data_IF_026231454881
#
_entry.id   IF_026231454881
#
_cell.length_a   1.000
_cell.length_b   1.000
_cell.length_c   1.000
_cell.angle_alpha   90.00
_cell.angle_beta   90.00
_cell.angle_gamma   90.00
#
_symmetry.space_group_name_H-M   'P 1'
#
loop_
_entity.id
_entity.type
_entity.pdbx_description
1 polymer ?
#
# COMPACT_ATOMS: atom_id res chain seq x y z
N UNK A 1 0.66 -32.08 -24.44
CA UNK A 1 1.69 -32.42 -23.10
C UNK A 1 1.48 -31.16 -22.85
N UNK A 2 2.14 -29.94 -23.36
CA UNK A 2 2.18 -28.53 -23.37
C UNK A 2 1.00 -28.11 -22.72
N UNK A 3 -0.45 -28.29 -23.08
CA UNK A 3 -1.51 -27.63 -22.60
C UNK A 3 -2.00 -28.08 -21.15
N UNK A 4 -1.70 -29.03 -20.75
CA UNK A 4 -1.96 -29.08 -19.14
C UNK A 4 -0.64 -28.68 -18.38
N UNK A 5 0.44 -28.83 -18.84
CA UNK A 5 1.48 -27.69 -18.32
C UNK A 5 0.88 -26.48 -18.00
N UNK A 6 0.12 -25.64 -18.96
CA UNK A 6 0.00 -24.97 -18.30
C UNK A 6 -1.27 -24.60 -17.50
N UNK A 7 -2.45 -25.74 -18.07
CA UNK A 7 -3.50 -25.77 -17.11
C UNK A 7 -3.26 -25.67 -15.68
N UNK A 8 -1.86 -26.80 -15.34
CA UNK A 8 -1.49 -26.84 -13.73
C UNK A 8 -0.89 -25.48 -13.72
N UNK A 9 -0.32 -24.89 -14.01
CA UNK A 9 0.39 -23.40 -13.50
C UNK A 9 -0.44 -22.48 -13.13
N UNK A 10 -0.98 -22.47 -13.87
CA UNK A 10 -2.75 -21.24 -13.94
C UNK A 10 -3.49 -21.93 -12.68
N UNK A 11 -3.39 -23.30 -12.52
CA UNK A 11 -4.19 -23.62 -11.34
C UNK A 11 -3.08 -23.57 -9.83
N UNK A 12 -1.68 -23.50 -9.84
CA UNK A 12 -1.16 -23.34 -8.78
C UNK A 12 -1.26 -21.73 -8.36
N UNK A 13 -0.82 -20.91 -9.31
CA UNK A 13 -1.36 -19.33 -9.46
C UNK A 13 -2.34 -19.18 -8.46
N UNK A 14 -3.76 -19.66 -9.59
CA UNK A 14 -4.52 -19.16 -8.76
C UNK A 14 -4.64 -19.42 -7.45
N UNK A 15 -4.58 -20.46 -6.94
CA UNK A 15 -4.46 -21.08 -5.27
C UNK A 15 -3.63 -20.61 -4.73
N UNK A 16 -2.21 -19.79 -5.00
CA UNK A 16 -1.33 -19.57 -4.22
C UNK A 16 -2.30 -17.47 -3.86
N UNK A 17 -2.64 -16.95 -5.05
CA UNK A 17 -3.64 -15.87 -4.61
C UNK A 17 -4.75 -16.05 -3.80
N UNK A 18 -5.33 -17.21 -4.01
CA UNK A 18 -6.29 -17.24 -3.02
C UNK A 18 -5.90 -17.65 -1.53
N UNK A 19 -5.15 -17.98 -1.38
CA UNK A 19 -4.49 -18.02 -0.03
C UNK A 19 -3.77 -16.97 0.30
N UNK A 20 -3.25 -16.39 -0.26
CA UNK A 20 -2.46 -14.86 -0.38
C UNK A 20 -3.65 -13.75 -0.19
N UNK A 21 -4.48 -13.84 -0.21
CA UNK A 21 -5.55 -12.78 -0.01
C UNK A 21 -6.09 -13.40 1.40
N UNK A 22 -6.67 -14.64 1.23
CA UNK A 22 -7.01 -14.96 2.48
C UNK A 22 -6.68 -14.95 3.90
N UNK A 23 -4.64 -14.97 3.71
CA UNK A 23 -4.49 -14.67 4.68
C UNK A 23 -4.09 -12.89 5.17
N UNK A 24 -4.20 -12.28 3.89
CA UNK A 24 -4.09 -10.57 4.44
C UNK A 24 -5.51 -10.50 5.24
N UNK A 25 -6.34 -11.03 4.99
CA UNK A 25 -8.00 -10.75 5.64
C UNK A 25 -7.55 -11.43 6.98
N UNK A 26 -7.47 -12.63 7.04
CA UNK A 26 -7.03 -12.94 8.37
C UNK A 26 -5.90 -12.43 9.12
N UNK A 27 -5.25 -11.93 8.87
CA UNK A 27 -4.50 -11.32 9.24
C UNK A 27 -4.62 -10.02 9.72
N UNK A 28 -5.26 -9.05 9.04
CA UNK A 28 -6.01 -7.99 9.20
C UNK A 28 -7.21 -8.34 10.63
N UNK A 29 -8.02 -9.42 10.62
CA UNK A 29 -9.02 -9.20 11.30
C UNK A 29 -8.33 -9.54 12.93
N UNK A 30 -7.20 -10.51 12.57
CA UNK A 30 -7.20 -11.46 14.19
C UNK A 30 -5.60 -10.71 14.68
N UNK A 31 -4.71 -9.98 13.38
CA UNK A 31 -3.19 -9.62 13.70
C UNK A 31 -2.43 -11.07 13.12
N UNK A 32 -1.52 -10.49 13.06
CA UNK A 32 -0.72 -12.00 12.74
C UNK A 32 -0.51 -12.62 13.46
N UNK A 33 0.43 -12.82 14.69
CA UNK A 33 0.17 -13.67 15.84
C UNK A 33 -0.86 -14.34 15.92
N UNK A 34 -1.82 -13.51 15.87
CA UNK A 34 -3.43 -14.45 16.44
C UNK A 34 -3.79 -15.44 15.35
N UNK A 35 -3.49 -15.41 14.17
CA UNK A 35 -3.71 -15.62 13.30
C UNK A 35 -2.98 -17.09 12.95
N UNK A 36 -3.90 -18.03 12.16
CA UNK A 36 -3.66 -19.79 11.85
C UNK A 36 -4.03 -20.08 10.89
N UNK A 37 -3.05 -20.75 10.34
CA UNK A 37 -3.08 -21.51 8.83
C UNK A 37 -4.50 -22.40 8.80
N UNK A 38 -4.82 -23.03 9.94
CA UNK A 38 -6.32 -23.76 9.57
C UNK A 38 -7.44 -22.70 9.38
N UNK A 39 -7.23 -21.48 9.90
CA UNK A 39 -8.01 -19.92 9.76
C UNK A 39 -8.06 -20.14 8.23
N UNK A 40 -6.56 -19.69 8.11
CA UNK A 40 -6.48 -18.85 6.65
C UNK A 40 -7.04 -19.91 5.56
N UNK A 41 -6.72 -21.01 5.83
CA UNK A 41 -6.93 -22.23 4.45
C UNK A 41 -8.51 -22.56 4.64
N UNK A 42 -8.95 -22.32 5.67
CA UNK A 42 -10.56 -22.13 6.00
C UNK A 42 -11.04 -21.12 5.14
N UNK A 43 -10.58 -20.15 4.93
CA UNK A 43 -11.38 -18.56 4.03
C UNK A 43 -10.60 -18.53 2.83
N UNK A 44 -9.77 -19.16 2.30
CA UNK A 44 -9.71 -19.68 1.17
C UNK A 44 -10.55 -20.52 0.40
N UNK A 45 -11.17 -21.56 1.40
CA UNK A 45 -11.74 -22.60 0.37
C UNK A 45 -10.59 -23.72 0.02
N UNK A 46 -9.48 -23.85 1.03
CA UNK A 46 -8.82 -24.88 0.71
C UNK A 46 -8.15 -26.06 1.42
N UNK A 47 -7.32 -27.08 0.88
CA UNK A 47 -6.81 -27.76 2.43
C UNK A 47 -5.35 -27.16 2.69
N UNK A 48 -5.50 -27.59 4.03
CA UNK A 48 -4.84 -26.56 4.68
C UNK A 48 -3.08 -27.84 4.37
N UNK A 49 -2.84 -28.37 3.55
CA UNK A 49 -1.74 -29.00 2.94
C UNK A 49 -0.84 -27.93 1.74
N UNK A 50 -2.16 -27.33 1.33
CA UNK A 50 -1.50 -25.92 0.30
C UNK A 50 -0.75 -25.06 0.91
N UNK A 51 -1.10 -24.54 2.33
CA UNK A 51 0.02 -23.74 2.70
C UNK A 51 1.59 -23.75 2.40
N UNK A 52 1.27 -25.43 3.56
CA UNK A 52 2.86 -25.37 3.47
C UNK A 52 3.35 -25.86 2.21
N UNK A 53 2.32 -26.59 1.12
CA UNK A 53 3.09 -27.10 -0.63
C UNK A 53 3.51 -25.22 -0.83
N UNK A 54 2.62 -24.56 -1.46
CA UNK A 54 2.82 -23.61 -2.02
C UNK A 54 3.91 -22.54 -0.96
N UNK A 55 3.99 -22.29 0.25
CA UNK A 55 4.69 -21.00 0.74
C UNK A 55 5.71 -22.13 1.55
N UNK A 56 5.98 -23.02 2.35
CA UNK A 56 6.50 -23.63 3.13
C UNK A 56 6.35 -23.80 4.51
N UNK A 57 5.10 -22.65 4.95
CA UNK A 57 4.57 -22.21 6.13
C UNK A 57 4.62 -20.75 6.27
N UNK A 58 4.29 -20.64 8.01
CA UNK A 58 3.34 -19.32 8.07
C UNK A 58 4.09 -17.99 7.57
N UNK A 59 5.53 -18.32 8.40
CA UNK A 59 6.57 -17.38 7.98
C UNK A 59 6.64 -16.59 6.84
N UNK A 60 6.88 -17.84 5.57
CA UNK A 60 6.76 -17.74 4.43
C UNK A 60 5.68 -17.20 3.81
N UNK A 61 4.48 -17.24 4.26
CA UNK A 61 3.24 -17.28 4.50
C UNK A 61 3.37 -15.34 4.31
N UNK A 62 3.48 -15.05 5.58
CA UNK A 62 4.00 -13.56 6.08
C UNK A 62 5.02 -12.77 5.18
N UNK A 63 6.22 -13.45 4.68
CA UNK A 63 6.75 -12.84 3.50
C UNK A 63 5.96 -12.75 2.03
N UNK A 64 5.66 -13.67 1.53
CA UNK A 64 4.68 -13.39 0.51
C UNK A 64 3.88 -12.10 0.73
N UNK A 65 3.27 -12.22 1.97
CA UNK A 65 2.33 -10.66 1.94
C UNK A 65 3.27 -9.72 1.74
N UNK A 66 3.93 -9.89 2.88
CA UNK A 66 5.44 -8.37 2.52
C UNK A 66 5.64 -8.33 0.97
N UNK A 67 6.02 -9.01 -0.05
CA UNK A 67 6.99 -9.33 -1.15
C UNK A 67 5.53 -8.77 -1.95
N UNK A 68 4.52 -8.69 -1.66
CA UNK A 68 2.82 -8.39 -2.23
C UNK A 68 2.78 -6.81 -2.58
N UNK A 69 3.35 -6.55 -0.97
CA UNK A 69 3.35 -5.07 -0.79
C UNK A 69 4.42 -4.62 -1.42
N UNK A 70 5.76 -4.52 -1.66
CA UNK A 70 6.65 -4.17 -2.58
C UNK A 70 6.47 -4.17 -3.74
N UNK A 71 5.84 -5.16 -4.58
CA UNK A 71 5.19 -5.23 -6.17
C UNK A 71 4.33 -4.16 -5.81
N UNK A 72 3.31 -4.27 -5.69
CA UNK A 72 2.55 -3.28 -5.41
C UNK A 72 3.08 -1.51 -5.32
N UNK A 73 3.70 -1.62 -4.49
CA UNK A 73 4.46 -0.25 -4.17
C UNK A 73 4.99 0.30 -5.69
N UNK A 74 6.35 -0.68 -5.94
CA UNK A 74 7.05 -0.70 -7.00
C UNK A 74 6.54 -0.44 -8.62
N UNK A 75 5.26 -1.19 -8.56
CA UNK A 75 4.77 -0.94 -9.83
C UNK A 75 4.28 0.88 -9.97
N UNK A 76 5.41 1.30 -10.66
CA UNK A 76 5.59 2.74 -11.07
C UNK A 76 4.93 2.63 -12.56
N UNK A 77 3.74 3.93 -12.86
CA UNK A 77 3.24 3.74 -14.16
C UNK A 77 4.44 3.84 -15.11
N UNK A 78 4.18 3.63 -16.37
CA UNK A 78 5.04 4.08 -17.37
C UNK A 78 4.42 4.59 -18.25
N UNK A 79 4.28 6.02 -17.58
CA UNK A 79 3.77 7.10 -18.75
C UNK A 79 5.35 8.04 -19.39
N UNK A 80 5.28 8.05 -20.67
CA UNK A 80 5.66 8.88 -21.65
C UNK A 80 5.03 10.18 -21.22
N UNK A 81 6.09 11.24 -20.71
CA UNK A 81 5.42 12.38 -20.91
C UNK A 81 6.54 13.63 -20.18
N UNK A 82 6.18 14.66 -20.42
CA UNK A 82 6.88 16.01 -19.61
C UNK A 82 7.11 15.45 -18.00
N UNK A 83 8.27 16.26 -17.02
CA UNK A 83 8.43 15.49 -15.66
C UNK A 83 7.10 15.62 -15.26
N UNK A 84 6.11 17.12 -15.32
CA UNK A 84 5.38 17.58 -14.26
C UNK A 84 4.31 15.94 -14.58
N UNK A 85 3.39 15.83 -15.91
CA UNK A 85 3.37 14.57 -16.01
C UNK A 85 2.90 13.14 -15.55
N UNK A 86 4.47 12.83 -15.09
CA UNK A 86 5.08 11.56 -14.62
C UNK A 86 5.09 11.95 -13.38
N UNK A 87 5.42 12.88 -12.67
CA UNK A 87 5.04 13.15 -11.37
C UNK A 87 3.37 13.11 -10.91
N UNK A 88 2.51 13.74 -11.95
CA UNK A 88 1.17 14.17 -11.39
C UNK A 88 0.72 12.35 -11.64
N UNK A 89 1.18 11.38 -12.52
CA UNK A 89 0.90 10.19 -12.64
C UNK A 89 1.09 9.40 -11.72
N UNK A 90 2.38 9.12 -11.16
CA UNK A 90 2.88 8.79 -10.35
C UNK A 90 1.96 8.90 -8.61
N UNK A 91 1.99 10.45 -8.51
CA UNK A 91 0.70 10.68 -7.31
C UNK A 91 -0.46 10.55 -7.34
N UNK A 92 -1.08 10.04 -8.74
CA UNK A 92 -2.47 9.29 -8.82
C UNK A 92 -2.24 8.17 -8.47
N UNK A 93 -1.37 7.19 -8.81
CA UNK A 93 -1.40 5.95 -9.04
C UNK A 93 -1.36 5.37 -7.47
N UNK A 94 -0.11 6.00 -6.98
CA UNK A 94 0.02 6.29 -5.27
C UNK A 94 -1.71 5.94 -4.85
N UNK A 95 -1.90 7.54 -4.78
CA UNK A 95 -3.55 7.66 -4.41
C UNK A 95 -4.27 6.41 -4.83
N UNK A 96 -4.36 6.15 -5.58
CA UNK A 96 -5.40 4.68 -6.37
C UNK A 96 -4.92 3.50 -5.66
N UNK A 97 -3.72 3.14 -5.60
CA UNK A 97 -3.27 1.81 -4.93
C UNK A 97 -3.65 1.98 -3.59
N UNK A 98 -3.81 3.11 -2.56
CA UNK A 98 -4.16 3.29 -1.13
C UNK A 98 -5.71 3.33 -0.88
N UNK A 99 -6.72 3.86 -1.96
CA UNK A 99 -7.93 3.56 -1.59
C UNK A 99 -8.17 2.12 -1.65
N UNK A 100 -7.73 1.24 -2.76
CA UNK A 100 -7.52 -0.72 -2.52
C UNK A 100 -7.15 -0.79 -1.43
N UNK A 101 -5.68 -0.82 -1.14
CA UNK A 101 -5.16 -1.87 -0.88
C UNK A 101 -4.90 -1.43 0.91
N UNK A 102 -5.58 -0.59 1.37
CA UNK A 102 -6.09 -0.77 2.66
C UNK A 102 -5.87 -1.84 3.59
N UNK A 103 -5.90 -3.08 3.83
CA UNK A 103 -6.21 -4.28 4.22
C UNK A 103 -4.58 -4.64 4.58
N UNK A 104 -3.97 -4.92 2.94
CA UNK A 104 -2.47 -5.51 2.82
C UNK A 104 -1.37 -4.67 3.38
N UNK A 105 -1.78 -3.15 3.33
CA UNK A 105 -1.08 -1.85 3.98
C UNK A 105 -0.72 -2.07 5.55
N UNK A 106 -2.36 -2.13 6.16
CA UNK A 106 -2.38 -2.34 7.80
C UNK A 106 -1.97 -3.81 8.45
N UNK A 107 -1.60 -4.77 7.59
CA UNK A 107 -1.27 -5.75 7.85
C UNK A 107 0.58 -6.13 7.60
N UNK A 108 0.66 -5.07 6.70
CA UNK A 108 2.72 -4.80 6.26
C UNK A 108 2.83 -3.92 7.56
N UNK A 109 2.09 -2.65 7.80
CA UNK A 109 2.07 -1.79 9.09
C UNK A 109 2.62 -2.11 10.81
N UNK A 110 1.26 -3.89 10.75
CA UNK A 110 1.67 -4.17 11.69
C UNK A 110 2.71 -5.12 11.64
N UNK A 111 3.09 -5.70 10.91
CA UNK A 111 4.49 -6.58 10.71
C UNK A 111 5.92 -5.93 10.17
N UNK A 112 5.85 -4.53 9.98
CA UNK A 112 6.88 -3.93 9.99
C UNK A 112 7.23 -3.76 11.90
N UNK A 113 6.25 -3.35 12.98
CA UNK A 113 6.28 -2.52 13.76
C UNK A 113 6.77 -4.02 15.34
N UNK A 114 5.96 -4.52 14.64
CA UNK A 114 6.26 -6.00 15.84
C UNK A 114 7.72 -6.50 15.74
N UNK A 115 8.31 -6.85 17.18
CA UNK A 115 9.77 -7.17 16.97
C UNK A 115 9.97 -8.66 16.44
N UNK A 116 8.87 -9.49 16.63
CA UNK A 116 8.78 -10.76 16.44
C UNK A 116 8.63 -11.34 14.62
N UNK A 117 8.33 -10.20 13.97
CA UNK A 117 7.91 -10.26 12.43
C UNK A 117 9.22 -9.62 11.88
N UNK A 118 9.92 -8.58 12.47
CA UNK A 118 10.58 -7.34 11.82
C UNK A 118 11.81 -8.06 10.58
N UNK A 119 11.96 -8.91 11.50
CA UNK A 119 13.41 -9.73 10.69
C UNK A 119 12.62 -10.57 9.14
N UNK A 120 11.14 -11.05 9.14
CA UNK A 120 10.96 -11.07 7.61
C UNK A 120 10.91 -9.89 6.93
N UNK A 121 10.02 -8.57 7.80
CA UNK A 121 10.10 -7.54 6.77
C UNK A 121 11.29 -7.37 6.51
N UNK A 122 12.33 -7.22 7.19
CA UNK A 122 13.71 -6.62 6.71
C UNK A 122 14.64 -7.67 5.56
N UNK A 123 14.08 -8.65 5.43
CA UNK A 123 14.83 -10.14 4.52
C UNK A 123 13.68 -9.62 3.27
N UNK A 124 12.37 -9.34 3.36
CA UNK A 124 11.88 -9.06 1.82
C UNK A 124 12.48 -7.43 1.60
N UNK A 125 12.76 -6.51 2.46
CA UNK A 125 13.07 -5.46 2.16
C UNK A 125 15.00 -5.82 1.08
N UNK A 126 15.56 -6.64 1.79
CA UNK A 126 17.10 -7.03 1.13
C UNK A 126 16.76 -7.77 -0.10
N UNK A 127 15.42 -8.04 -0.19
CA UNK A 127 15.45 -9.07 -1.43
C UNK A 127 14.91 -8.09 -2.86
N UNK A 128 14.53 -6.90 -2.04
CA UNK A 128 13.51 -5.41 -3.25
C UNK A 128 14.75 -4.65 -3.76
N UNK A 129 15.70 -4.58 -2.97
CA UNK A 129 16.77 -3.08 -2.57
C UNK A 129 17.29 -2.54 -3.44
N UNK A 130 17.55 -3.79 -4.95
CA UNK A 130 17.78 -3.29 -6.00
C UNK A 130 16.62 -2.62 -6.38
N UNK A 131 15.30 -2.75 -6.86
CA UNK A 131 14.13 -2.12 -7.20
C UNK A 131 13.90 -1.25 -6.76
N UNK A 132 13.58 -0.85 -5.12
CA UNK A 132 13.87 0.12 -4.39
C UNK A 132 14.41 1.36 -4.25
N UNK A 133 16.40 0.95 -5.19
CA UNK A 133 17.45 1.84 -5.71
C UNK A 133 16.44 2.09 -6.58
N UNK A 134 16.38 1.67 -7.65
CA UNK A 134 15.62 1.64 -8.90
C UNK A 134 14.53 2.83 -9.49
N UNK A 135 13.61 2.79 -8.23
CA UNK A 135 12.47 3.38 -8.41
C UNK A 135 12.67 4.81 -7.26
N UNK A 136 13.82 4.99 -6.53
CA UNK A 136 14.42 6.04 -5.69
C UNK A 136 15.01 6.94 -6.22
N UNK A 137 15.67 6.17 -7.73
CA UNK A 137 17.02 7.23 -8.91
C UNK A 137 15.60 7.51 -9.69
N UNK A 138 14.79 7.05 -10.36
CA UNK A 138 13.95 7.55 -11.14
C UNK A 138 13.01 8.50 -10.67
N UNK A 139 12.66 8.50 -9.21
CA UNK A 139 12.03 9.94 -8.67
C UNK A 139 13.31 10.75 -7.93
N UNK A 140 14.07 10.46 -7.95
CA UNK A 140 14.99 11.84 -7.42
C UNK A 140 15.85 12.21 -9.04
N UNK A 141 15.56 11.59 -10.36
CA UNK A 141 15.91 11.93 -12.12
C UNK A 141 14.87 13.01 -12.08
N UNK A 142 13.42 12.35 -11.98
CA UNK A 142 12.49 13.10 -12.17
C UNK A 142 12.48 14.63 -11.57
N UNK A 143 12.66 15.06 -9.80
CA UNK A 143 13.25 16.38 -9.41
C UNK A 143 14.02 16.78 -10.25
N UNK A 144 15.70 16.08 -10.47
CA UNK A 144 16.12 16.94 -11.15
C UNK A 144 16.29 17.43 -12.70
N UNK A 145 15.04 16.93 -13.14
CA UNK A 145 14.38 17.28 -14.53
C UNK A 145 13.71 18.17 -14.52
N UNK A 146 13.28 18.77 -13.17
CA UNK A 146 11.73 19.89 -12.77
C UNK A 146 12.65 20.71 -12.69
N UNK A 147 14.26 21.00 -12.10
CA UNK A 147 15.15 22.08 -11.67
C UNK A 147 15.03 21.78 -10.05
N UNK A 148 14.88 20.64 -9.32
CA UNK A 148 14.61 20.79 -7.88
C UNK A 148 16.73 21.40 -7.36
N UNK A 149 16.65 22.14 -6.46
CA UNK A 149 17.99 22.77 -5.92
C UNK A 149 18.00 21.66 -5.27
N UNK A 150 17.95 20.55 -4.53
CA UNK A 150 18.60 19.30 -4.13
C UNK A 150 17.41 17.99 -4.30
N UNK A 151 17.42 17.42 -5.52
CA UNK A 151 16.41 16.05 -6.36
C UNK A 151 16.79 14.84 -5.22
N UNK A 152 17.59 15.13 -4.40
CA UNK A 152 17.95 13.73 -2.96
C UNK A 152 16.91 14.29 -1.99
N UNK A 153 16.80 15.18 -1.52
CA UNK A 153 15.62 15.95 -0.57
C UNK A 153 14.54 15.65 -0.79
N UNK A 154 14.08 16.38 -2.12
CA UNK A 154 13.17 16.32 -2.69
C UNK A 154 12.10 14.74 -2.62
N UNK A 155 13.09 13.59 -3.25
CA UNK A 155 12.60 12.40 -3.52
C UNK A 155 12.50 11.87 -2.23
N UNK A 156 13.39 12.17 -0.86
CA UNK A 156 12.64 11.38 0.48
C UNK A 156 11.68 11.88 1.01
N UNK A 157 12.01 13.58 0.80
CA UNK A 157 10.25 14.49 1.26
C UNK A 157 9.03 13.92 0.30
N UNK A 158 8.64 13.95 -0.63
CA UNK A 158 7.74 13.55 -1.29
C UNK A 158 7.65 12.33 -1.25
N UNK A 159 8.86 10.58 -0.90
CA UNK A 159 8.01 9.58 -0.41
C UNK A 159 7.27 9.61 1.10
N UNK A 160 8.10 10.51 1.95
CA UNK A 160 7.11 10.67 3.39
C UNK A 160 5.89 11.19 3.48
N UNK A 161 5.90 12.26 2.65
CA UNK A 161 4.77 12.66 2.12
C UNK A 161 3.43 12.00 2.05
N UNK A 162 4.28 11.08 0.96
CA UNK A 162 2.64 9.97 0.21
C UNK A 162 2.57 8.82 1.74
N UNK A 163 3.95 8.52 1.90
CA UNK A 163 3.94 7.35 3.56
C UNK A 163 2.92 7.61 4.33
N UNK A 164 3.14 9.00 4.73
CA UNK A 164 1.71 9.96 5.63
C UNK A 164 0.63 9.81 5.74
N UNK A 165 0.09 10.15 3.90
CA UNK A 165 -0.94 9.92 3.31
C UNK A 165 -2.16 8.57 3.88
N UNK A 166 -1.07 7.53 3.20
CA UNK A 166 -1.00 6.09 3.53
C UNK A 166 -1.38 5.91 4.88
N UNK A 167 -0.40 6.18 5.44
CA UNK A 167 -0.57 5.50 7.03
C UNK A 167 -1.80 6.17 7.52
N UNK A 168 -2.03 7.19 7.65
CA UNK A 168 -3.34 8.24 8.12
C UNK A 168 -4.73 7.79 7.21
N UNK A 169 -4.65 7.46 5.91
CA UNK A 169 -6.13 6.74 5.48
C UNK A 169 -6.06 5.73 5.80
N UNK A 170 -4.92 4.54 6.08
CA UNK A 170 -5.46 2.81 6.70
C UNK A 170 -5.65 3.07 8.28
N UNK A 171 -5.61 4.27 8.97
CA UNK A 171 -6.20 4.42 10.33
C UNK A 171 -7.73 4.88 10.23
N UNK A 172 -7.35 6.11 9.80
CA UNK A 172 -8.81 7.17 9.65
C UNK A 172 -9.93 6.80 8.38
N UNK A 173 -9.67 6.13 7.63
CA UNK A 173 -10.58 5.56 6.40
C UNK A 173 -11.55 6.25 6.06
N UNK A 174 -12.69 6.38 6.09
CA UNK A 174 -13.76 7.38 5.61
C UNK A 174 -13.76 8.91 5.86
N UNK A 175 -12.79 8.75 7.10
CA UNK A 175 -13.09 10.26 8.19
C UNK A 175 -11.60 11.23 7.41
N UNK A 176 -10.68 10.60 6.84
CA UNK A 176 -9.81 11.14 6.07
C UNK A 176 -9.99 11.99 4.72
N UNK A 177 -9.95 12.77 4.66
CA UNK A 177 -10.18 13.41 3.53
C UNK A 177 -8.84 13.08 1.89
N UNK A 178 -9.14 12.08 1.54
CA UNK A 178 -8.45 11.09 0.99
C UNK A 178 -7.76 11.92 -0.87
N UNK A 179 -9.58 12.11 -1.06
CA UNK A 179 -9.38 13.11 -2.43
C UNK A 179 -8.74 14.83 -2.54
N UNK A 180 -9.22 15.33 -1.30
CA UNK A 180 -8.51 16.28 -1.07
C UNK A 180 -7.17 16.63 -0.38
N UNK A 181 -6.65 15.62 0.12
CA UNK A 181 -4.99 15.03 0.36
C UNK A 181 -4.49 14.94 -0.85
N UNK A 182 -4.62 14.10 -2.11
CA UNK A 182 -4.37 14.11 -3.88
C UNK A 182 -4.34 15.40 -4.36
N UNK A 183 -5.50 16.24 -3.75
CA UNK A 183 -5.33 17.80 -4.73
C UNK A 183 -4.18 18.51 -4.04
N UNK A 184 -4.11 18.15 -2.94
CA UNK A 184 -3.31 19.47 -1.92
C UNK A 184 -1.67 18.89 -2.31
N UNK A 185 -0.99 17.46 -2.47
CA UNK A 185 0.54 16.89 -2.89
C UNK A 185 0.10 17.53 -4.33
N UNK A 186 -0.88 17.31 -5.46
CA UNK A 186 -0.27 17.68 -6.38
C UNK A 186 -0.31 19.33 -6.80
N UNK A 187 -0.80 20.06 -5.79
CA UNK A 187 -0.65 21.90 -5.69
C UNK A 187 0.66 21.87 -5.21
N UNK A 188 1.03 21.42 -4.07
CA UNK A 188 2.72 21.36 -3.23
C UNK A 188 3.83 21.10 -4.58
N UNK A 189 3.67 20.61 -5.53
CA UNK A 189 4.48 19.99 -6.49
C UNK A 189 4.36 21.34 -7.61
N UNK A 190 2.99 22.16 -7.90
CA UNK A 190 2.56 22.76 -8.91
C UNK A 190 2.09 22.11 -9.91
N UNK A 191 1.32 21.16 -9.31
CA UNK A 191 0.76 20.17 -10.74
C UNK A 191 -0.84 20.62 -10.73
N UNK A 192 -1.37 20.28 -11.94
CA UNK A 192 -2.77 21.09 -12.22
C UNK A 192 -3.76 20.11 -11.16
N UNK A 193 -4.40 20.13 -11.18
CA UNK A 193 -5.96 19.31 -10.08
C UNK A 193 -6.09 17.95 -10.77
N UNK A 194 -5.99 16.67 -10.09
CA UNK A 194 -6.85 15.47 -11.00
C UNK A 194 -8.29 15.89 -11.57
N UNK A 195 -8.03 15.42 -12.75
CA UNK A 195 -9.47 15.04 -13.26
C UNK A 195 -10.45 14.26 -13.33
N UNK A 196 -9.72 12.92 -12.95
CA UNK A 196 -10.66 11.58 -12.28
C UNK A 196 -10.51 11.60 -11.27
N UNK A 197 -11.76 11.32 -10.46
CA UNK A 197 -11.76 10.99 -9.05
C UNK A 197 -11.36 9.86 -8.85
N UNK A 198 -10.87 9.72 -7.20
CA UNK A 198 -10.14 8.80 -6.99
C UNK A 198 -11.72 7.66 -6.81
N UNK A 199 -11.51 6.24 -7.25
CA UNK A 199 -12.57 5.43 -6.65
C UNK A 199 -12.65 5.30 -5.37
N UNK A 200 -13.77 5.97 -4.97
CA UNK A 200 -13.94 5.70 -3.35
C UNK A 200 -14.58 4.05 -2.67
N UNK A 201 -13.39 3.45 -2.46
CA UNK A 201 -13.76 2.30 -1.93
C UNK A 201 -15.59 2.35 -1.17
N UNK A 202 -16.00 1.03 -1.43
CA UNK A 202 -17.39 0.92 -1.09
C UNK A 202 -17.67 1.41 0.29
N UNK A 203 -19.05 1.25 0.88
CA UNK A 203 -19.38 2.47 2.67
C UNK A 203 -18.33 0.98 3.21
N UNK A 204 -18.66 1.61 4.23
CA UNK A 204 -18.29 1.02 6.08
C UNK A 204 -19.08 -0.07 5.76
N UNK A 205 -18.27 -1.06 6.52
CA UNK A 205 -18.70 -2.42 7.17
C UNK A 205 -19.81 -1.99 8.23
N UNK A 206 -21.03 -2.62 8.25
CA UNK A 206 -21.49 -2.51 9.80
C UNK A 206 -21.00 -2.95 10.83
N UNK A 207 -20.96 -1.80 11.40
CA UNK A 207 -20.06 -2.27 13.17
C UNK A 207 -18.50 -2.05 13.45
N UNK A 208 -17.82 -1.03 12.27
CA UNK A 208 -17.21 -0.58 12.83
C UNK A 208 -16.93 0.76 13.37
N UNK A 209 -16.64 0.80 14.95
CA UNK A 209 -16.50 2.19 15.59
C UNK A 209 -16.05 3.02 14.55
N UNK A 210 -16.65 4.54 14.55
CA UNK A 210 -16.30 5.61 13.98
C UNK A 210 -15.43 6.46 14.60
N UNK A 211 -14.24 6.65 14.07
CA UNK A 211 -13.49 7.48 14.80
C UNK A 211 -13.82 9.04 15.20
N UNK A 212 -14.09 10.00 16.08
CA UNK A 212 -14.63 10.98 16.53
C UNK A 212 -13.87 11.57 15.94
N UNK A 213 -14.22 12.67 14.81
CA UNK A 213 -14.06 13.78 14.54
C UNK A 213 -13.72 14.60 16.22
N UNK A 214 -11.95 15.00 15.29
CA UNK A 214 -11.45 16.20 16.41
C UNK A 214 -12.47 17.40 15.81
N UNK A 215 -13.45 18.11 16.52
CA UNK A 215 -14.34 19.39 16.03
C UNK A 215 -13.16 20.38 16.18
N UNK A 216 -13.65 21.03 15.18
CA UNK A 216 -12.23 22.07 15.04
C UNK A 216 -11.58 23.17 15.71
N UNK A 217 -10.60 23.49 15.26
CA UNK A 217 -9.94 24.87 15.65
C UNK A 217 -11.32 25.62 15.50
N UNK A 218 -11.49 26.63 17.08
CA UNK A 218 -12.13 27.50 17.01
C UNK A 218 -11.55 28.71 16.47
N UNK A 219 -11.69 29.19 15.47
CA UNK A 219 -11.25 30.47 15.12
C UNK A 219 -12.06 31.53 16.45
N UNK A 220 -10.52 31.64 16.61
CA UNK A 220 -10.88 33.16 17.59
C UNK A 220 -11.66 34.34 17.13
N UNK A 221 -12.83 34.36 17.63
CA UNK A 221 -13.44 35.65 17.15
C UNK A 221 -12.62 37.22 17.95
N UNK A 222 -11.94 37.82 17.10
CA UNK A 222 -11.22 39.00 17.70
C UNK A 222 -12.92 40.16 18.06
N UNK A 223 -12.84 40.32 19.23
CA UNK A 223 -13.63 41.37 19.82
C UNK A 223 -12.77 42.77 20.15
N UNK A 224 -13.08 43.78 19.29
CA UNK A 224 -11.93 45.10 19.68
C UNK A 224 -12.83 45.42 21.24
N UNK A 225 -12.06 46.20 22.05
CA UNK A 225 -12.37 46.87 22.82
C UNK A 225 -11.45 47.76 23.38
#
# INVERSE_FOLDING_TARGET
>A
MARSEDQNRRARERAKEVILQAAIEVFEERGVSGASIAEITKRAGVAQGLVSYHFGGKDQLIAAVIDRWFITLLELPSVEGSPDEVLASIIDSVFQATAYAVPLQRVVLAIQQQPATHRLFAESEDRFSEQVTMAEDAVRNLFRARGAADPGLEEVMFRSVLEGVFVKYSVYRDTYPLEDARRWVRRLYGLPAPTVPLPLAVAPREGEPRPRARSGVREGAGTDD
#
